data_IF_795670321529
#
_entry.id   IF_795670321529
#
_cell.length_a   1.000
_cell.length_b   1.000
_cell.length_c   1.000
_cell.angle_alpha   90.00
_cell.angle_beta   90.00
_cell.angle_gamma   90.00
#
_symmetry.space_group_name_H-M   'P 1'
#
loop_
_entity.id
_entity.type
_entity.pdbx_description
1 polymer ?
#
# COMPACT_ATOMS: atom_id res chain seq x y z
N UNK A 1 84.66 35.73 28.86
CA UNK A 1 83.99 35.97 29.89
C UNK A 1 82.50 35.42 29.39
N UNK A 2 81.97 34.24 30.14
CA UNK A 2 80.34 33.99 30.15
C UNK A 2 80.02 33.79 28.76
N UNK A 3 79.96 32.32 28.43
CA UNK A 3 78.87 31.73 28.10
C UNK A 3 77.22 31.46 28.34
N UNK A 4 76.09 31.66 27.59
CA UNK A 4 74.91 31.45 28.01
C UNK A 4 74.45 30.71 26.78
N UNK A 5 74.06 29.11 27.27
CA UNK A 5 73.40 28.02 26.39
C UNK A 5 72.06 28.52 26.68
N UNK A 6 71.03 28.98 25.24
CA UNK A 6 70.08 29.00 25.21
C UNK A 6 69.70 27.28 24.61
N UNK A 7 68.62 26.75 25.13
CA UNK A 7 68.13 25.20 24.88
C UNK A 7 66.67 25.51 23.95
N UNK A 8 66.87 25.53 23.05
CA UNK A 8 65.94 25.20 22.37
C UNK A 8 65.38 23.52 22.95
N UNK A 9 63.99 24.11 23.58
CA UNK A 9 63.29 22.81 23.43
C UNK A 9 62.43 22.67 22.24
N UNK A 10 62.21 21.34 21.13
CA UNK A 10 61.22 21.27 20.33
C UNK A 10 60.32 20.70 20.28
N UNK A 11 58.96 21.02 20.69
CA UNK A 11 57.83 20.85 20.99
C UNK A 11 57.30 19.62 19.68
N UNK A 12 57.20 18.64 19.83
CA UNK A 12 56.23 17.75 18.98
C UNK A 12 55.14 18.13 19.10
N UNK A 13 54.07 18.50 18.59
CA UNK A 13 52.89 18.89 18.34
C UNK A 13 52.25 17.65 17.46
N UNK A 14 51.34 16.72 18.25
CA UNK A 14 50.81 15.67 17.96
C UNK A 14 49.38 15.94 17.55
N UNK A 15 49.77 15.81 16.03
CA UNK A 15 48.05 16.34 15.65
C UNK A 15 47.42 14.85 15.37
N UNK A 16 46.28 14.70 16.75
CA UNK A 16 45.28 13.52 17.00
C UNK A 16 44.26 14.11 15.67
N UNK A 17 44.50 13.17 14.54
CA UNK A 17 43.38 13.46 13.23
C UNK A 17 42.12 12.71 14.05
N UNK A 18 41.11 13.19 14.29
CA UNK A 18 39.93 12.30 14.31
C UNK A 18 39.05 11.94 13.30
N UNK A 19 39.43 10.66 13.02
CA UNK A 19 38.45 10.09 11.98
C UNK A 19 37.12 9.99 12.45
N UNK A 20 36.18 10.47 11.88
CA UNK A 20 34.83 10.81 12.19
C UNK A 20 34.69 9.91 11.39
N UNK A 21 34.80 8.50 11.74
CA UNK A 21 33.37 7.60 10.51
C UNK A 21 31.92 7.83 10.76
N UNK A 22 31.52 8.82 9.64
CA UNK A 22 29.94 8.88 9.29
C UNK A 22 29.48 7.12 8.90
N UNK A 23 28.70 6.80 10.09
CA UNK A 23 28.45 5.26 9.75
C UNK A 23 26.72 6.14 9.90
N UNK A 24 26.78 5.77 7.79
CA UNK A 24 25.82 6.16 7.46
C UNK A 24 24.70 4.75 7.68
N UNK A 25 23.33 5.35 8.70
CA UNK A 25 22.83 4.25 8.98
C UNK A 25 21.84 3.72 7.91
N UNK A 26 21.97 2.79 7.48
CA UNK A 26 20.99 2.88 6.12
C UNK A 26 19.41 2.28 6.53
N UNK A 27 18.91 3.23 7.03
CA UNK A 27 17.53 2.54 7.47
C UNK A 27 17.34 1.66 6.72
N UNK A 28 16.77 0.39 7.00
CA UNK A 28 15.73 -0.53 6.13
C UNK A 28 14.79 0.09 5.65
N UNK A 29 14.30 -0.15 4.51
CA UNK A 29 13.40 0.48 3.62
C UNK A 29 11.87 0.07 4.78
N UNK A 30 11.45 0.92 4.92
CA UNK A 30 10.05 1.25 5.66
C UNK A 30 9.32 -0.54 4.61
N UNK A 31 9.07 -1.25 5.44
CA UNK A 31 7.86 -2.21 4.86
C UNK A 31 6.77 -1.67 4.00
N UNK A 32 6.67 -2.01 2.57
CA UNK A 32 5.54 -1.54 1.74
C UNK A 32 4.34 -1.95 2.54
N UNK A 33 3.40 -1.43 2.82
CA UNK A 33 2.35 -1.63 3.45
C UNK A 33 0.14 -0.95 2.73
N UNK A 34 -0.07 -2.40 2.17
CA UNK A 34 -1.46 -1.84 2.17
C UNK A 34 -2.00 -1.61 2.92
N UNK A 35 -2.77 0.05 3.07
CA UNK A 35 -3.32 0.42 4.17
C UNK A 35 -4.73 0.87 3.96
N UNK A 36 -5.94 0.31 4.20
CA UNK A 36 -6.77 1.03 4.05
C UNK A 36 -7.24 0.52 2.58
N UNK A 37 -8.60 -1.19 2.41
CA UNK A 37 -9.18 -1.58 1.37
C UNK A 37 -10.07 -1.02 1.47
N UNK A 38 -10.83 0.08 0.59
CA UNK A 38 -11.90 0.34 0.82
C UNK A 38 -13.20 0.07 -0.73
N UNK A 39 -14.39 -0.40 -0.77
CA UNK A 39 -15.30 -0.25 -1.82
C UNK A 39 -16.27 0.79 -1.65
N UNK A 40 -15.96 1.64 -2.98
CA UNK A 40 -17.20 2.35 -2.73
C UNK A 40 -18.49 2.33 -3.33
N UNK A 41 -19.65 2.07 -2.84
CA UNK A 41 -20.60 2.23 -3.11
C UNK A 41 -21.74 2.91 -4.14
N UNK A 42 -20.83 4.04 -4.37
CA UNK A 42 -21.28 4.83 -5.31
C UNK A 42 -22.83 5.38 -5.77
N UNK A 43 -23.14 5.12 -6.58
CA UNK A 43 -24.58 5.26 -7.17
C UNK A 43 -25.74 4.33 -6.51
N UNK A 44 -24.95 3.47 -5.88
CA UNK A 44 -25.98 2.29 -5.08
C UNK A 44 -26.75 2.46 -4.13
N UNK A 45 -28.03 2.22 -4.27
CA UNK A 45 -28.87 2.71 -3.14
C UNK A 45 -29.14 1.03 -2.20
N UNK A 46 -28.85 0.92 -1.09
CA UNK A 46 -29.09 -0.08 -0.14
C UNK A 46 -28.03 -1.15 0.24
N UNK A 47 -26.67 -0.86 -0.73
CA UNK A 47 -25.27 -1.31 -0.48
C UNK A 47 -25.32 -1.63 -1.51
N UNK A 48 -24.24 -3.54 -1.50
CA UNK A 48 -24.23 -3.73 -2.54
C UNK A 48 -24.44 -5.29 -2.73
N UNK A 49 -24.96 -5.22 -4.59
CA UNK A 49 -25.69 -6.01 -4.77
C UNK A 49 -24.91 -6.81 -6.50
N UNK A 50 -26.00 -7.98 -6.83
CA UNK A 50 -25.54 -8.70 -7.78
C UNK A 50 -25.05 -7.39 -8.95
N UNK A 51 -23.96 -7.86 -9.86
CA UNK A 51 -24.32 -7.66 -11.13
C UNK A 51 -24.04 -6.44 -11.06
N UNK A 52 -23.73 -5.40 -9.82
CA UNK A 52 -23.79 -4.24 -10.10
C UNK A 52 -22.53 -3.80 -9.92
N UNK A 53 -21.57 -2.72 -9.95
CA UNK A 53 -19.94 -2.45 -10.24
C UNK A 53 -19.87 -1.14 -9.62
N UNK A 54 -18.88 -1.76 -8.29
CA UNK A 54 -18.06 -1.12 -7.16
C UNK A 54 -16.31 -0.47 -7.22
N UNK A 55 -15.91 0.57 -7.05
CA UNK A 55 -15.30 0.90 -7.14
C UNK A 55 -14.23 0.38 -6.03
N UNK A 56 -13.27 -0.40 -6.00
CA UNK A 56 -12.43 -1.12 -5.03
C UNK A 56 -10.99 0.28 -5.49
N UNK A 57 -10.41 0.04 -3.81
CA UNK A 57 -9.46 1.49 -4.28
C UNK A 57 -8.25 0.85 -2.81
N UNK A 58 -6.91 0.97 -2.83
CA UNK A 58 -5.91 0.52 -1.67
C UNK A 58 -5.03 1.62 -2.05
N UNK A 59 -4.56 2.55 -0.65
CA UNK A 59 -3.43 3.49 -1.04
C UNK A 59 -2.19 2.30 -0.79
N UNK A 60 -1.26 2.42 -1.42
CA UNK A 60 0.04 1.74 -0.63
C UNK A 60 1.15 2.48 -1.08
N UNK A 61 2.32 2.00 -0.90
CA UNK A 61 3.74 3.14 -0.31
C UNK A 61 4.65 2.39 -1.81
N UNK A 62 4.41 1.60 -2.11
CA UNK A 62 5.29 0.98 -3.49
C UNK A 62 4.41 1.17 -4.43
N UNK A 63 5.23 0.91 -5.56
CA UNK A 63 4.65 0.76 -7.11
C UNK A 63 4.31 -0.97 -7.63
N UNK A 64 4.69 -1.52 -6.52
CA UNK A 64 4.25 -3.12 -7.02
C UNK A 64 2.70 -3.60 -6.86
N UNK A 65 2.15 -4.56 -8.00
CA UNK A 65 1.03 -4.81 -8.48
C UNK A 65 0.39 -5.30 -7.57
N UNK A 66 -0.62 -4.93 -7.47
CA UNK A 66 -2.01 -5.04 -6.25
C UNK A 66 -2.54 -6.09 -6.97
N UNK A 67 -2.68 -7.23 -6.43
CA UNK A 67 -3.53 -8.56 -6.77
C UNK A 67 -5.06 -8.28 -6.22
N UNK A 68 -6.35 -8.13 -6.89
CA UNK A 68 -7.24 -8.21 -5.54
C UNK A 68 -8.07 -9.35 -6.53
N UNK A 69 -8.86 -10.18 -5.41
CA UNK A 69 -9.72 -11.36 -5.38
C UNK A 69 -10.76 -11.43 -4.41
N UNK A 70 -11.40 -12.00 -5.10
CA UNK A 70 -12.92 -12.34 -4.00
C UNK A 70 -13.05 -13.98 -4.01
N UNK A 71 -13.07 -13.99 -2.66
CA UNK A 71 -13.07 -15.68 -2.43
C UNK A 71 -14.34 -16.21 -2.88
N UNK A 72 -15.42 -15.88 -3.02
CA UNK A 72 -16.93 -16.23 -3.37
C UNK A 72 -17.16 -16.05 -4.87
N UNK A 73 -17.36 -15.55 -5.07
CA UNK A 73 -18.57 -15.58 -6.65
C UNK A 73 -18.42 -13.62 -6.83
N UNK A 74 -17.16 -13.05 -7.38
CA UNK A 74 -17.58 -11.45 -8.30
C UNK A 74 -15.75 -11.49 -9.04
N UNK A 75 -16.43 -10.86 -9.80
CA UNK A 75 -14.43 -10.35 -10.72
C UNK A 75 -14.19 -8.89 -10.03
N UNK A 76 -13.00 -8.83 -10.15
CA UNK A 76 -12.15 -7.52 -10.13
C UNK A 76 -11.31 -7.34 -11.73
N UNK A 77 -11.69 -5.82 -12.10
CA UNK A 77 -11.20 -5.24 -13.48
C UNK A 77 -10.18 -4.12 -13.06
N UNK A 78 -8.87 -3.87 -13.17
CA UNK A 78 -8.11 -4.61 -13.37
C UNK A 78 -8.36 -6.11 -12.56
N UNK A 79 -7.63 -7.45 -12.74
CA UNK A 79 -7.49 -7.99 -11.50
C UNK A 79 -5.86 -7.79 -10.93
N UNK A 80 -5.16 -6.99 -11.86
CA UNK A 80 -3.55 -7.22 -11.61
C UNK A 80 -3.55 -5.65 -11.76
N UNK A 81 -3.65 -5.03 -10.08
CA UNK A 81 -3.60 -3.42 -10.55
C UNK A 81 -2.02 -2.88 -10.42
N UNK A 82 -1.26 -2.04 -11.09
CA UNK A 82 -0.24 -1.23 -11.17
C UNK A 82 -0.71 0.17 -10.51
N UNK A 83 -0.10 0.72 -9.06
CA UNK A 83 -0.94 1.54 -8.51
C UNK A 83 -0.25 3.05 -9.14
N UNK A 84 -0.96 3.95 -9.40
CA UNK A 84 -1.17 5.30 -9.88
C UNK A 84 -1.37 6.71 -8.99
N UNK A 85 -0.20 7.10 -8.72
CA UNK A 85 -0.17 8.16 -7.85
C UNK A 85 -0.42 7.52 -6.29
N UNK A 86 0.29 6.10 -5.84
CA UNK A 86 0.31 5.90 -4.73
C UNK A 86 -1.30 4.99 -3.88
N UNK A 87 -2.22 4.72 -5.40
CA UNK A 87 -3.37 3.75 -4.83
C UNK A 87 -3.85 3.06 -5.97
N UNK A 88 -3.91 1.83 -5.85
CA UNK A 88 -4.23 0.62 -6.74
C UNK A 88 -5.88 1.04 -6.75
N UNK A 89 -6.33 0.77 -7.91
CA UNK A 89 -7.76 0.85 -8.00
C UNK A 89 -8.45 -0.52 -9.32
N UNK A 90 -9.31 -0.75 -8.82
CA UNK A 90 -9.96 -1.92 -9.57
C UNK A 90 -11.93 -1.53 -9.72
N UNK A 91 -12.34 -2.30 -10.52
CA UNK A 91 -13.70 -2.22 -10.59
C UNK A 91 -14.47 -3.94 -9.91
N UNK A 92 -14.91 -3.76 -8.70
CA UNK A 92 -15.64 -5.06 -8.30
C UNK A 92 -16.94 -5.45 -9.02
N UNK A 93 -16.98 -6.61 -8.90
CA UNK A 93 -18.78 -6.73 -9.57
C UNK A 93 -18.54 -8.30 -8.94
N UNK A 94 -19.51 -8.59 -7.62
CA UNK A 94 -20.03 -9.25 -7.35
C UNK A 94 -20.98 -10.51 -8.58
N UNK A 95 -21.04 -11.11 -8.20
CA UNK A 95 -22.25 -12.17 -9.15
C UNK A 95 -23.27 -13.32 -8.38
N UNK A 96 -22.82 -13.10 -6.95
CA UNK A 96 -23.65 -14.08 -5.95
C UNK A 96 -24.15 -13.00 -5.00
N UNK A 97 -25.44 -13.72 -4.19
CA UNK A 97 -25.81 -12.83 -3.12
C UNK A 97 -24.96 -13.98 -2.01
N UNK A 98 -25.00 -12.77 -0.41
CA UNK A 98 -24.29 -13.32 0.57
C UNK A 98 -23.19 -12.58 1.33
N UNK A 99 -22.08 -13.51 1.72
CA UNK A 99 -21.07 -13.06 2.26
C UNK A 99 -19.95 -12.81 1.70
N UNK A 100 -19.35 -12.22 0.45
CA UNK A 100 -18.24 -12.27 -0.14
C UNK A 100 -16.78 -11.21 1.05
N UNK A 101 -15.46 -12.43 0.90
CA UNK A 101 -14.44 -11.88 1.62
C UNK A 101 -13.37 -11.46 0.21
N UNK A 102 -13.45 -10.48 0.37
CA UNK A 102 -12.46 -9.55 -0.97
C UNK A 102 -10.78 -8.73 -0.02
N UNK A 103 -9.96 -9.31 -1.06
CA UNK A 103 -8.75 -9.30 -0.47
C UNK A 103 -8.13 -7.86 -1.61
N UNK A 104 -7.13 -7.90 -1.12
CA UNK A 104 -5.83 -6.95 -1.69
C UNK A 104 -4.89 -6.89 -1.31
N UNK A 105 -4.17 -8.01 -2.18
CA UNK A 105 -2.77 -8.02 -2.11
C UNK A 105 -1.43 -7.97 -2.94
N UNK A 106 -0.41 -7.15 -2.06
CA UNK A 106 0.79 -6.68 -2.70
C UNK A 106 1.92 -7.59 -2.44
N UNK A 107 2.42 -7.93 -3.45
CA UNK A 107 3.78 -9.17 -3.54
C UNK A 107 4.95 -8.00 -3.83
N UNK A 108 5.70 -8.38 -2.35
CA UNK A 108 7.03 -7.41 -2.70
C UNK A 108 8.45 -8.53 -2.98
N UNK A 109 9.23 -7.88 -3.97
CA UNK A 109 10.64 -8.41 -4.43
C UNK A 109 11.09 -9.06 -3.38
N UNK A 110 11.16 -7.70 -2.43
CA UNK A 110 12.60 -7.79 -1.48
C UNK A 110 11.92 -7.59 -0.06
N UNK A 111 10.47 -8.48 0.35
CA UNK A 111 10.03 -8.23 1.51
C UNK A 111 8.91 -9.21 1.54
N UNK A 112 8.05 -8.76 3.15
CA UNK A 112 6.85 -9.44 3.18
C UNK A 112 5.92 -9.29 2.11
N UNK A 113 4.75 -9.97 1.83
CA UNK A 113 3.75 -9.62 1.49
C UNK A 113 3.00 -8.75 2.14
N UNK A 114 2.06 -7.79 1.63
CA UNK A 114 1.12 -7.21 2.35
C UNK A 114 0.08 -8.03 2.29
N UNK A 115 -1.29 -7.67 2.96
CA UNK A 115 -2.72 -8.42 2.29
C UNK A 115 -3.55 -7.76 3.36
N UNK A 116 -4.35 -7.03 2.78
CA UNK A 116 -5.92 -6.22 3.24
C UNK A 116 -6.91 -7.14 2.62
N UNK A 117 -8.06 -7.38 3.68
CA UNK A 117 -9.19 -8.17 3.63
C UNK A 117 -10.56 -7.29 3.86
N UNK A 118 -11.49 -7.75 3.76
CA UNK A 118 -12.81 -6.64 4.08
C UNK A 118 -13.78 -7.63 3.30
N UNK A 119 -14.40 -7.29 4.28
CA UNK A 119 -16.14 -8.59 4.20
C UNK A 119 -16.94 -7.78 4.12
N UNK A 120 -17.98 -8.00 3.14
CA UNK A 120 -19.06 -7.34 2.58
C UNK A 120 -20.29 -8.39 2.23
N UNK A 121 -21.42 -7.82 2.98
CA UNK A 121 -22.59 -8.96 2.58
C UNK A 121 -23.36 -8.35 1.31
N UNK A 122 -23.76 -9.60 0.67
CA UNK A 122 -24.14 -8.84 -1.12
C UNK A 122 -25.64 -8.95 -1.12
N UNK A 123 -26.61 -8.23 -1.55
CA UNK A 123 -27.95 -8.75 -1.27
C UNK A 123 -28.32 -8.71 -3.17
N UNK A 124 -29.15 -8.82 -3.66
CA UNK A 124 -30.13 -8.75 -5.06
C UNK A 124 -29.95 -7.49 -5.95
N UNK A 125 -28.96 -7.05 -7.11
CA UNK A 125 -28.62 -5.97 -7.27
C UNK A 125 -29.74 -5.99 -8.93
N UNK A 126 -30.68 -4.45 -8.95
CA UNK A 126 -31.20 -4.11 -10.09
C UNK A 126 -30.11 -3.36 -10.72
N UNK A 127 -29.43 -3.78 -11.69
CA UNK A 127 -28.54 -2.67 -12.46
C UNK A 127 -29.56 -1.70 -13.40
N UNK A 128 -29.49 -0.31 -13.59
CA UNK A 128 -30.33 0.63 -14.32
C UNK A 128 -29.24 0.77 -15.18
N UNK A 129 -29.17 0.42 -16.64
CA UNK A 129 -27.99 0.52 -16.97
C UNK A 129 -27.29 2.73 -17.43
N UNK A 130 -29.03 2.73 -17.89
CA UNK A 130 -28.73 4.18 -18.24
C UNK A 130 -28.33 5.15 -17.35
N UNK A 131 -28.57 5.10 -16.29
CA UNK A 131 -28.32 5.61 -15.05
C UNK A 131 -27.24 5.10 -14.07
N UNK A 132 -25.98 4.27 -15.19
CA UNK A 132 -25.05 3.61 -13.96
C UNK A 132 -25.54 3.78 -12.54
N UNK A 133 -26.70 3.06 -11.86
CA UNK A 133 -26.89 3.25 -10.54
C UNK A 133 -27.41 1.69 -10.70
N UNK A 134 -27.39 1.43 -9.24
CA UNK A 134 -27.58 -0.13 -8.61
C UNK A 134 -28.46 0.19 -7.71
N UNK A 135 -29.94 -0.45 -7.50
CA UNK A 135 -31.19 -0.68 -6.26
C UNK A 135 -30.70 -1.88 -5.89
N UNK A 136 -30.41 -2.21 -4.23
CA UNK A 136 -29.84 -3.64 -4.00
C UNK A 136 -31.16 -3.88 -2.87
N UNK A 137 -31.74 -4.81 -3.13
CA UNK A 137 -32.80 -5.85 -2.40
C UNK A 137 -32.48 -6.43 -1.66
N UNK A 138 -32.48 -6.18 -0.13
CA UNK A 138 -32.18 -6.92 1.11
C UNK A 138 -32.93 -7.94 0.92
N UNK A 139 -32.56 -9.29 1.08
CA UNK A 139 -33.50 -10.28 2.06
C UNK A 139 -33.22 -10.67 3.27
#
# INVERSE_FOLDING_TARGET
MRSTRRNAAAGAAYAFGSLVAALVHLAPPAPANVSDFTIATGASLGGYGTDCRYRASVPVNSDDTVIFYDEDSGSFAPQFAVPVDGVARAVWTPTARGTHVLHALQRHADGPDSELTVTLSVGMGIHFQDLDACLVVRQ
#
